data_IF_885137700287
#
_entry.id   IF_885137700287
#
_cell.length_a   1.000
_cell.length_b   1.000
_cell.length_c   1.000
_cell.angle_alpha   90.00
_cell.angle_beta   90.00
_cell.angle_gamma   90.00
#
_symmetry.space_group_name_H-M   'P 1'
#
loop_
_entity.id
_entity.type
_entity.pdbx_description
1 polymer ?
#
# COMPACT_ATOMS: atom_id res chain seq x y z
N UNK A 1 11.15 -13.84 9.33
CA UNK A 1 11.53 -12.59 8.46
C UNK A 1 12.48 -12.09 8.20
N UNK A 2 13.58 -11.90 7.49
CA UNK A 2 14.34 -10.97 7.04
C UNK A 2 13.56 -9.36 6.79
N UNK A 3 14.01 -8.24 7.53
CA UNK A 3 13.24 -7.67 7.26
C UNK A 3 13.64 -7.23 5.68
N UNK A 4 12.56 -6.65 5.10
CA UNK A 4 11.96 -6.36 3.24
C UNK A 4 12.12 -4.95 3.88
N UNK A 5 13.24 -4.35 2.82
CA UNK A 5 13.78 -2.92 3.02
C UNK A 5 14.05 -2.40 3.94
N UNK A 6 15.53 -2.73 4.14
CA UNK A 6 16.43 -2.06 5.05
C UNK A 6 17.07 -0.60 4.53
N UNK A 7 16.88 0.31 5.12
CA UNK A 7 18.02 1.87 4.53
C UNK A 7 17.19 2.60 3.41
N UNK A 8 15.86 2.22 3.18
CA UNK A 8 15.55 3.39 2.30
C UNK A 8 15.64 4.72 3.38
N UNK A 9 15.83 5.33 1.90
CA UNK A 9 15.87 6.94 2.77
C UNK A 9 14.81 7.52 2.68
N UNK A 10 14.36 9.09 3.59
CA UNK A 10 13.16 8.70 3.94
C UNK A 10 12.73 10.13 2.91
N UNK A 11 11.43 10.20 2.18
CA UNK A 11 11.57 10.77 0.87
C UNK A 11 11.80 9.93 -0.47
N UNK A 12 12.35 9.19 -0.50
CA UNK A 12 12.97 7.96 -1.77
C UNK A 12 11.74 7.34 -1.98
N UNK A 13 11.16 7.35 -3.48
CA UNK A 13 10.06 6.83 -4.17
C UNK A 13 10.37 5.47 -4.15
N UNK A 14 9.37 4.98 -4.07
CA UNK A 14 9.28 3.14 -3.28
C UNK A 14 8.03 2.47 -4.80
N UNK A 15 8.21 1.86 -5.59
CA UNK A 15 7.66 1.14 -6.39
C UNK A 15 7.71 -0.02 -6.08
N UNK A 16 6.45 -0.60 -6.19
CA UNK A 16 5.73 -1.77 -5.73
C UNK A 16 4.68 -2.51 -6.45
N UNK A 17 4.95 -3.90 -7.08
CA UNK A 17 4.05 -4.46 -7.55
C UNK A 17 3.67 -5.63 -7.56
N UNK A 18 2.90 -5.99 -7.15
CA UNK A 18 2.35 -7.64 -7.03
C UNK A 18 1.41 -8.24 -7.88
N UNK A 19 2.17 -9.18 -8.69
CA UNK A 19 2.12 -10.34 -10.06
C UNK A 19 1.67 -11.51 -9.48
N UNK A 20 0.63 -12.33 -10.64
CA UNK A 20 -0.01 -13.20 -10.49
C UNK A 20 0.95 -13.83 -11.57
N UNK A 21 1.68 -15.07 -11.23
CA UNK A 21 2.81 -15.90 -11.66
C UNK A 21 2.41 -17.26 -12.03
N UNK A 22 1.96 -17.99 -11.70
CA UNK A 22 1.01 -19.38 -11.73
C UNK A 22 0.12 -19.78 -10.58
N UNK A 23 -0.80 -20.45 -10.89
CA UNK A 23 -1.76 -21.55 -9.85
C UNK A 23 -1.87 -20.83 -8.66
N UNK A 24 -1.09 -20.81 -7.30
CA UNK A 24 -0.98 -20.32 -6.21
C UNK A 24 -0.03 -19.15 -5.93
N UNK A 25 1.25 -18.72 -7.07
CA UNK A 25 2.23 -18.36 -6.32
C UNK A 25 2.26 -16.82 -7.26
N UNK A 26 2.57 -16.30 -6.53
CA UNK A 26 2.71 -14.31 -6.90
C UNK A 26 3.94 -14.19 -6.33
N UNK A 27 4.63 -13.04 -7.33
CA UNK A 27 5.53 -12.09 -6.97
C UNK A 27 5.27 -10.75 -5.89
N UNK A 28 5.73 -10.61 -5.40
CA UNK A 28 5.72 -9.11 -4.62
C UNK A 28 7.17 -8.42 -5.08
N UNK A 29 7.30 -7.26 -6.31
CA UNK A 29 8.51 -6.32 -6.29
C UNK A 29 8.69 -5.38 -5.57
N UNK A 30 9.77 -5.14 -4.88
CA UNK A 30 9.77 -3.90 -4.40
C UNK A 30 10.67 -2.93 -4.81
N UNK A 31 11.13 -2.11 -5.20
CA UNK A 31 12.47 -1.16 -6.13
C UNK A 31 12.22 0.09 -5.24
N UNK A 32 13.41 0.54 -4.44
CA UNK A 32 13.94 2.09 -4.29
C UNK A 32 14.93 2.60 -4.58
N UNK A 33 15.45 3.22 -5.43
CA UNK A 33 16.42 3.66 -5.71
C UNK A 33 17.71 2.89 -6.02
N UNK A 34 18.34 2.33 -4.93
CA UNK A 34 19.02 1.42 -5.91
C UNK A 34 18.75 -0.03 -5.22
N UNK A 35 17.52 0.00 -4.51
CA UNK A 35 17.00 -1.75 -3.66
C UNK A 35 16.12 -1.89 -4.85
N UNK A 36 16.62 -3.63 -5.37
CA UNK A 36 15.37 -4.17 -6.10
C UNK A 36 15.33 -5.31 -5.24
N UNK A 37 14.52 -6.15 -5.20
CA UNK A 37 13.98 -7.20 -4.53
C UNK A 37 12.88 -8.00 -4.92
N UNK A 38 12.47 -8.87 -5.90
CA UNK A 38 11.36 -9.86 -6.07
C UNK A 38 11.59 -11.21 -4.37
N UNK A 39 9.77 -10.87 -3.91
CA UNK A 39 9.73 -11.74 -3.19
C UNK A 39 8.69 -12.74 -3.75
N UNK A 40 9.09 -14.61 -3.61
CA UNK A 40 7.64 -15.36 -4.51
C UNK A 40 7.18 -15.93 -3.01
N UNK A 41 5.33 -15.79 -2.87
CA UNK A 41 4.73 -16.10 -2.04
C UNK A 41 3.54 -16.74 -2.70
N UNK A 42 3.40 -17.86 -1.48
CA UNK A 42 1.93 -18.95 -2.22
C UNK A 42 0.83 -18.38 -1.48
N UNK A 43 -0.27 -18.03 -2.03
CA UNK A 43 -1.41 -17.52 -1.69
C UNK A 43 -2.61 -18.45 -2.87
N UNK A 44 -2.99 -19.16 -1.06
CA UNK A 44 -3.95 -20.21 -1.28
C UNK A 44 -5.00 -19.47 -1.82
N UNK A 45 -5.76 -18.37 -1.69
CA UNK A 45 -7.65 -17.99 -1.59
C UNK A 45 -7.58 -17.40 -3.45
N UNK A 46 -8.62 -17.46 -3.80
CA UNK A 46 -9.11 -16.53 -4.75
C UNK A 46 -8.81 -14.97 -5.15
N UNK A 47 -8.19 -14.66 -5.41
CA UNK A 47 -8.17 -12.92 -5.13
C UNK A 47 -9.12 -12.93 -5.31
N UNK A 48 -10.04 -11.58 -4.50
CA UNK A 48 -11.27 -10.94 -4.54
C UNK A 48 -11.11 -9.35 -4.83
N UNK A 49 -10.27 -8.36 -4.21
CA UNK A 49 -10.10 -7.40 -4.07
C UNK A 49 -8.66 -7.30 -4.58
N UNK A 50 -8.23 -6.25 -5.04
CA UNK A 50 -6.84 -5.15 -5.23
C UNK A 50 -7.18 -3.57 -3.95
N UNK A 51 -5.65 -3.60 -3.26
CA UNK A 51 -6.29 -2.56 -2.18
C UNK A 51 -4.86 -2.05 -2.27
N UNK A 52 -5.04 -0.48 -2.31
CA UNK A 52 -3.76 0.23 -1.73
C UNK A 52 -4.01 0.95 -0.40
N UNK A 53 -3.41 0.22 0.80
CA UNK A 53 -3.40 0.80 1.86
C UNK A 53 -2.44 1.52 2.90
N UNK A 54 -2.64 2.18 3.53
CA UNK A 54 -1.97 2.86 4.78
C UNK A 54 -2.30 2.28 5.90
N UNK A 55 -1.71 1.41 6.95
CA UNK A 55 -2.48 0.69 7.78
C UNK A 55 -1.96 1.05 9.02
N UNK A 56 -2.22 1.06 10.40
CA UNK A 56 -1.59 0.37 11.66
C UNK A 56 -1.66 -0.93 12.08
N UNK A 57 -1.04 -1.59 11.86
CA UNK A 57 -0.57 -3.02 11.37
C UNK A 57 -0.82 -3.20 12.87
N UNK A 58 -1.00 -4.70 13.37
CA UNK A 58 -0.87 -5.20 14.45
C UNK A 58 0.27 -6.16 14.48
N UNK A 59 1.07 -5.92 15.26
CA UNK A 59 2.71 -6.25 15.44
C UNK A 59 2.97 -6.98 17.08
N UNK A 60 2.75 -8.43 17.33
CA UNK A 60 2.85 -9.06 18.39
C UNK A 60 1.46 -8.66 19.66
N UNK A 61 0.04 -9.02 18.58
CA UNK A 61 -0.91 -8.55 19.23
C UNK A 61 -1.34 -7.59 19.79
N UNK A 62 -0.58 -6.33 19.62
CA UNK A 62 -0.69 -4.63 19.79
C UNK A 62 -0.44 -4.18 18.38
N UNK A 63 -1.46 -3.14 18.20
CA UNK A 63 -1.13 -2.30 17.10
C UNK A 63 0.20 -1.51 17.26
N UNK A 64 0.79 -1.06 16.34
CA UNK A 64 1.84 -0.27 16.32
C UNK A 64 1.59 1.22 16.64
N UNK A 65 2.15 1.77 17.02
CA UNK A 65 2.15 3.16 16.95
C UNK A 65 2.01 4.12 16.16
N UNK A 66 0.51 4.38 15.35
CA UNK A 66 0.66 5.00 14.11
C UNK A 66 1.39 6.28 13.82
N UNK A 67 2.20 6.89 13.50
CA UNK A 67 3.44 7.74 13.38
C UNK A 67 2.74 8.80 12.51
N UNK A 68 3.65 10.07 12.79
CA UNK A 68 2.62 11.04 12.01
C UNK A 68 4.22 11.03 10.94
N UNK A 69 3.37 11.84 9.43
CA UNK A 69 3.94 11.81 8.45
C UNK A 69 3.47 12.68 7.30
N UNK A 70 4.34 13.58 6.85
CA UNK A 70 3.60 14.56 5.43
C UNK A 70 2.94 13.12 4.55
N UNK A 71 1.95 13.94 3.93
CA UNK A 71 1.14 13.17 2.84
C UNK A 71 2.13 11.60 2.23
N UNK A 72 1.29 10.76 2.38
CA UNK A 72 1.61 9.34 1.58
C UNK A 72 1.15 9.36 0.32
N UNK A 73 1.64 9.92 -0.81
CA UNK A 73 0.86 10.19 -1.89
C UNK A 73 1.55 8.80 -2.99
N UNK A 74 0.34 7.98 -3.70
CA UNK A 74 0.44 6.71 -4.07
C UNK A 74 0.24 7.10 -5.82
N UNK A 75 1.24 7.39 -6.30
CA UNK A 75 0.95 7.44 -7.80
C UNK A 75 1.33 6.24 -8.75
N UNK A 76 0.23 6.12 -9.63
CA UNK A 76 -0.02 5.19 -10.92
C UNK A 76 -0.21 3.64 -10.32
N UNK A 77 -1.30 4.03 -9.25
CA UNK A 77 -2.32 3.25 -8.66
C UNK A 77 -2.83 2.25 -9.68
N UNK A 78 -2.76 1.02 -9.87
CA UNK A 78 -4.01 0.24 -10.69
C UNK A 78 -3.63 -1.18 -10.74
N UNK A 79 -4.75 -1.36 -10.92
CA UNK A 79 -4.75 -3.06 -10.62
C UNK A 79 -5.23 -3.64 -12.01
N UNK A 80 -5.21 -5.18 -12.56
CA UNK A 80 -5.99 -5.81 -13.14
C UNK A 80 -6.99 -6.81 -12.55
N UNK A 81 -8.04 -6.98 -13.34
CA UNK A 81 -8.95 -7.89 -12.90
C UNK A 81 -8.48 -9.66 -14.03
N UNK A 82 -9.31 -10.44 -13.80
CA UNK A 82 -9.25 -11.08 -14.48
C UNK A 82 -9.20 -11.41 -16.00
N UNK A 83 -9.67 -10.72 -16.40
CA UNK A 83 -10.29 -10.32 -17.82
C UNK A 83 -9.01 -9.09 -18.03
N UNK A 84 -8.41 -8.61 -17.42
CA UNK A 84 -7.23 -7.65 -17.91
C UNK A 84 -7.57 -6.40 -18.16
N UNK A 85 -8.94 -6.16 -17.50
CA UNK A 85 -9.35 -4.60 -17.33
C UNK A 85 -8.43 -3.82 -16.41
N UNK A 86 -8.26 -2.85 -16.94
CA UNK A 86 -7.49 -2.15 -15.94
C UNK A 86 -8.54 -1.13 -14.96
N UNK A 87 -8.50 -1.38 -13.42
CA UNK A 87 -8.99 -0.84 -12.37
C UNK A 87 -7.98 0.49 -11.82
N UNK A 88 -8.73 1.07 -11.38
CA UNK A 88 -7.67 2.57 -10.68
C UNK A 88 -8.84 2.87 -9.70
N UNK A 89 -8.47 3.36 -8.47
CA UNK A 89 -8.70 4.33 -6.99
C UNK A 89 -9.56 4.75 -7.45
N UNK A 90 -10.32 5.40 -8.64
CA UNK A 90 -11.28 6.25 -8.84
C UNK A 90 -12.51 5.53 -8.48
N UNK A 91 -12.68 3.61 -8.72
CA UNK A 91 -13.75 2.61 -8.65
C UNK A 91 -13.77 2.17 -7.48
N UNK A 92 -12.57 2.66 -6.40
CA UNK A 92 -12.68 2.54 -5.19
C UNK A 92 -13.60 2.43 -3.99
N UNK A 93 -13.71 2.28 -2.60
CA UNK A 93 -14.13 2.38 -1.72
C UNK A 93 -13.53 3.20 -0.36
N UNK A 94 -13.23 4.22 -0.51
CA UNK A 94 -12.44 4.85 0.59
C UNK A 94 -12.57 4.53 1.76
N UNK A 95 -11.37 4.18 2.82
CA UNK A 95 -11.30 3.63 3.91
C UNK A 95 -10.68 4.51 4.71
N UNK A 96 -11.04 4.80 5.59
CA UNK A 96 -9.98 6.37 6.79
C UNK A 96 -9.95 5.38 7.84
N UNK A 97 -8.50 6.00 8.53
CA UNK A 97 -8.37 5.05 9.96
C UNK A 97 -8.81 5.75 10.64
N UNK A 98 -9.59 4.93 11.69
CA UNK A 98 -9.72 5.85 13.25
C UNK A 98 -9.24 5.55 14.23
N UNK A 99 -8.68 6.21 15.32
CA UNK A 99 -8.21 5.84 16.42
C UNK A 99 -8.94 6.57 17.52
N UNK A 100 -9.47 5.82 18.22
CA UNK A 100 -10.26 6.38 19.57
C UNK A 100 -11.68 7.38 19.00
N UNK A 101 -11.87 7.23 17.81
CA UNK A 101 -12.89 7.92 17.01
C UNK A 101 -12.33 9.04 16.53
N UNK A 102 -11.08 9.56 16.61
CA UNK A 102 -10.38 10.67 15.76
C UNK A 102 -10.12 10.01 13.87
N UNK A 103 -10.24 10.64 13.05
CA UNK A 103 -9.61 10.20 11.64
C UNK A 103 -8.60 10.86 11.95
N UNK A 104 -7.09 9.59 11.70
CA UNK A 104 -5.73 9.86 11.80
C UNK A 104 -5.13 9.64 10.30
N UNK A 105 -5.83 8.47 9.70
CA UNK A 105 -5.38 8.34 8.10
C UNK A 105 -6.50 8.93 7.28
N UNK A 106 -6.31 10.16 6.34
CA UNK A 106 -7.78 10.21 5.09
C UNK A 106 -7.18 9.82 3.96
N UNK A 107 -7.90 8.92 2.96
CA UNK A 107 -6.95 8.71 1.89
C UNK A 107 -8.30 10.20 1.24
N UNK A 108 -7.67 10.64 0.25
CA UNK A 108 -7.82 11.46 -0.59
C UNK A 108 -7.90 11.28 -1.91
N UNK A 109 -8.99 11.01 -2.79
CA UNK A 109 -8.43 10.96 -4.86
C UNK A 109 -7.77 12.19 -5.22
N UNK A 110 -6.73 11.84 -5.77
CA UNK A 110 -6.27 13.65 -6.38
C UNK A 110 -6.21 13.71 -8.01
N UNK A 111 -6.23 12.27 -8.88
CA UNK A 111 -6.82 11.88 -9.80
C UNK A 111 -6.86 10.46 -10.29
N UNK A 112 -7.30 9.51 -11.50
CA UNK A 112 -8.15 8.56 -11.55
C UNK A 112 -6.92 7.27 -11.02
N UNK A 113 -5.96 7.76 -11.10
CA UNK A 113 -4.54 7.03 -10.66
C UNK A 113 -3.97 7.06 -9.18
N UNK A 114 -4.16 8.08 -8.91
CA UNK A 114 -3.45 9.14 -7.72
C UNK A 114 -4.22 9.50 -6.57
N UNK A 115 -3.62 8.82 -5.32
CA UNK A 115 -4.37 10.06 -4.10
C UNK A 115 -3.85 9.57 -2.78
N UNK A 116 -3.85 10.36 -2.36
CA UNK A 116 -3.08 10.78 -1.02
C UNK A 116 -3.61 10.47 0.06
N UNK A 117 -2.77 9.79 1.01
CA UNK A 117 -3.20 10.01 2.92
C UNK A 117 -2.56 10.55 3.27
N UNK A 118 -3.13 11.39 4.19
CA UNK A 118 -3.01 12.36 5.42
C UNK A 118 -2.98 12.66 6.55
N UNK A 119 -2.23 12.89 7.56
CA UNK A 119 -1.89 12.25 9.02
C UNK A 119 -2.76 13.71 9.56
N UNK A 120 -3.84 13.38 10.07
CA UNK A 120 -4.26 14.64 10.93
C UNK A 120 -3.85 15.12 11.82
N UNK A 121 -2.70 14.45 12.59
CA UNK A 121 -1.83 14.89 13.58
C UNK A 121 -0.34 15.56 13.14
N UNK A 122 -0.25 15.66 11.55
CA UNK A 122 0.81 16.70 11.30
C UNK A 122 0.40 17.73 11.42
N UNK A 123 1.29 18.52 12.07
CA UNK A 123 1.25 20.43 12.18
C UNK A 123 2.99 20.57 11.44
N UNK A 124 2.70 21.80 10.31
CA UNK A 124 3.83 21.84 9.67
C UNK A 124 4.90 23.09 10.72
#
# INVERSE_FOLDING_TARGET
MKPVAQNLSVGEAVHISIDHVKGREWAIDLEAGSYQQTYHVEYSLTPQSAEWIVEDPLINNRFAKFPQFHNIELFYAEAHNQQGQTITPSESTPIDLRLRGLVEGNPTLINSTTFAVTSSSFSP
#
